data_IF_551419468894
#
_entry.id   IF_551419468894
#
_cell.length_a   1.000
_cell.length_b   1.000
_cell.length_c   1.000
_cell.angle_alpha   90.00
_cell.angle_beta   90.00
_cell.angle_gamma   90.00
#
_symmetry.space_group_name_H-M   'P 1'
#
loop_
_entity.id
_entity.type
_entity.pdbx_description
1 polymer ?
#
# COMPACT_ATOMS: atom_id res chain seq x y z
N UNK A 1 -16.80 -8.53 -11.81
CA UNK A 1 -16.43 -8.28 -10.30
C UNK A 1 -15.63 -9.04 -9.68
N UNK A 2 -14.18 -8.54 -9.53
CA UNK A 2 -12.84 -9.75 -8.83
C UNK A 2 -12.78 -10.19 -7.49
N UNK A 3 -12.17 -10.40 -7.33
CA UNK A 3 -11.31 -11.06 -5.46
C UNK A 3 -10.98 -9.82 -5.07
N UNK A 4 -10.15 -8.60 -6.14
CA UNK A 4 -10.08 -7.53 -5.34
C UNK A 4 -11.17 -6.46 -5.20
N UNK A 5 -11.98 -6.37 -5.70
CA UNK A 5 -13.40 -5.81 -5.72
C UNK A 5 -13.80 -6.13 -4.40
N UNK A 6 -14.24 -7.51 -4.57
CA UNK A 6 -14.82 -8.00 -3.31
C UNK A 6 -14.01 -7.96 -1.97
N UNK A 7 -12.79 -7.79 -1.82
CA UNK A 7 -11.89 -7.67 -0.39
C UNK A 7 -11.62 -5.74 0.07
N UNK A 8 -12.16 -4.88 -1.26
CA UNK A 8 -12.03 -3.83 -1.00
C UNK A 8 -13.68 -3.41 -0.56
N UNK A 9 -14.34 -3.47 -0.94
CA UNK A 9 -16.17 -3.64 -1.00
C UNK A 9 -15.83 -3.92 0.82
N UNK A 10 -15.45 -5.56 1.48
CA UNK A 10 -15.39 -6.02 2.58
C UNK A 10 -15.26 -4.91 3.49
N UNK A 11 -14.02 -4.60 3.42
CA UNK A 11 -12.70 -3.61 3.84
C UNK A 11 -13.82 -2.21 4.06
N UNK A 12 -14.76 -1.97 3.70
CA UNK A 12 -15.18 -0.68 3.56
C UNK A 12 -16.58 -0.83 4.25
N UNK A 13 -17.45 -2.15 3.81
CA UNK A 13 -18.80 -2.63 4.36
C UNK A 13 -18.27 -2.70 6.24
N UNK A 14 -17.25 -3.00 6.76
CA UNK A 14 -16.95 -3.58 8.12
C UNK A 14 -15.82 -2.60 8.72
N UNK A 15 -15.71 -1.40 7.55
CA UNK A 15 -14.93 -0.61 8.24
C UNK A 15 -13.51 -0.99 8.82
N UNK A 16 -13.08 -1.73 8.38
CA UNK A 16 -11.50 -2.37 8.21
C UNK A 16 -10.59 -1.70 7.73
N UNK A 17 -9.21 -1.17 8.86
CA UNK A 17 -8.21 -0.58 8.74
C UNK A 17 -7.19 -1.39 8.08
N UNK A 18 -6.49 -1.49 7.21
CA UNK A 18 -5.03 -1.96 6.52
C UNK A 18 -4.50 -3.14 7.18
N UNK A 19 -4.07 -2.37 8.90
CA UNK A 19 -3.73 -3.31 10.27
C UNK A 19 -4.42 -4.28 10.52
N UNK A 20 -6.04 -4.01 10.70
CA UNK A 20 -6.66 -5.27 10.71
C UNK A 20 -6.99 -6.38 10.16
N UNK A 21 -7.12 -5.83 8.52
CA UNK A 21 -7.09 -6.83 7.54
C UNK A 21 -5.62 -7.70 7.96
N UNK A 22 -4.80 -7.57 8.25
CA UNK A 22 -2.96 -8.28 8.64
C UNK A 22 -3.59 -9.25 10.37
N UNK A 23 -3.81 -8.48 10.80
CA UNK A 23 -4.36 -9.21 12.15
C UNK A 23 -5.22 -10.41 11.65
N UNK A 24 -6.93 -9.99 10.90
CA UNK A 24 -7.32 -11.30 10.58
C UNK A 24 -6.64 -12.59 9.62
N UNK A 25 -5.66 -12.36 8.73
CA UNK A 25 -5.75 -12.93 8.12
C UNK A 25 -4.61 -13.86 9.12
N UNK A 26 -3.57 -13.31 10.19
CA UNK A 26 -2.68 -13.67 11.31
C UNK A 26 -3.32 -15.16 11.75
N UNK A 27 -5.07 -14.59 12.38
CA UNK A 27 -5.78 -16.00 12.69
C UNK A 27 -5.56 -17.16 12.48
N UNK A 28 -5.60 -16.90 11.14
CA UNK A 28 -5.61 -18.32 10.08
C UNK A 28 -4.26 -18.45 9.95
N UNK A 29 -3.49 -18.43 10.58
CA UNK A 29 -1.84 -18.64 10.46
C UNK A 29 -1.38 -17.84 9.07
N UNK A 30 -2.39 -16.98 8.67
CA UNK A 30 -1.81 -16.41 7.09
C UNK A 30 -0.98 -15.57 7.03
N UNK A 31 0.63 -15.22 6.96
CA UNK A 31 0.75 -13.94 7.05
C UNK A 31 1.09 -13.38 6.03
N UNK A 32 0.94 -11.81 6.17
CA UNK A 32 0.93 -10.85 4.59
C UNK A 32 1.48 -9.70 5.42
N UNK A 33 2.00 -9.06 5.08
CA UNK A 33 2.28 -7.47 5.23
C UNK A 33 1.51 -6.40 4.92
N UNK A 34 1.34 -5.53 5.60
CA UNK A 34 0.68 -3.82 5.53
C UNK A 34 0.72 -3.67 4.17
N UNK A 35 1.67 -3.39 3.36
CA UNK A 35 2.69 -3.13 2.54
C UNK A 35 1.99 -4.06 1.03
N UNK A 36 1.71 -4.96 1.36
CA UNK A 36 1.01 -5.96 0.01
C UNK A 36 -0.31 -6.48 0.13
N UNK A 37 -1.06 -5.74 1.80
CA UNK A 37 -2.44 -5.71 1.80
C UNK A 37 -2.76 -4.01 0.90
N UNK A 38 -2.09 -3.11 0.90
CA UNK A 38 -2.13 -2.06 0.53
C UNK A 38 -2.26 -2.28 -1.19
N UNK A 39 -1.63 -3.09 -1.91
CA UNK A 39 -1.31 -3.52 -3.13
C UNK A 39 -2.43 -3.48 -3.94
N UNK A 40 -3.32 -4.53 -3.11
CA UNK A 40 -4.28 -5.41 -3.76
C UNK A 40 -5.30 -4.04 -3.88
N UNK A 41 -5.58 -2.83 -3.02
CA UNK A 41 -6.22 -2.07 -3.19
C UNK A 41 -6.49 -0.80 -4.02
N UNK A 42 -4.38 -1.10 -4.48
CA UNK A 42 -4.46 0.02 -5.98
C UNK A 42 -5.67 -0.29 -6.82
N UNK A 43 -5.27 0.60 -7.75
CA UNK A 43 -5.76 1.12 -9.31
C UNK A 43 -5.08 -0.53 -10.13
N UNK A 44 -5.55 -0.95 -11.43
CA UNK A 44 -5.16 -2.04 -12.00
C UNK A 44 -3.91 -1.22 -12.59
N UNK A 45 -4.38 0.14 -12.39
CA UNK A 45 -2.56 0.79 -13.64
C UNK A 45 -1.72 1.46 -12.94
N UNK A 46 -2.36 0.75 -11.57
CA UNK A 46 -0.50 1.03 -10.64
C UNK A 46 0.32 -0.17 -10.78
N UNK A 47 1.71 0.13 -10.85
CA UNK A 47 2.86 -0.40 -11.40
C UNK A 47 3.04 -1.42 -10.04
N UNK A 48 2.33 -1.30 -9.02
CA UNK A 48 2.55 -1.78 -8.02
C UNK A 48 0.93 -2.67 -7.63
N UNK A 49 0.12 -2.96 -8.29
CA UNK A 49 -0.94 -3.30 -8.63
C UNK A 49 -0.66 -4.98 -8.12
N UNK A 50 -1.09 -5.81 -7.14
CA UNK A 50 -1.27 -7.31 -7.25
C UNK A 50 -3.07 -7.35 -7.11
N UNK A 51 -3.16 -8.48 -7.87
CA UNK A 51 -3.97 -9.42 -7.98
C UNK A 51 -4.46 -10.14 -6.93
N UNK A 52 -5.61 -10.21 -6.05
CA UNK A 52 -6.13 -10.88 -5.01
C UNK A 52 -5.93 -12.43 -5.58
N UNK A 53 -5.79 -13.20 -5.13
CA UNK A 53 -5.90 -14.54 -5.39
C UNK A 53 -6.68 -15.22 -4.92
N UNK A 54 -7.61 -16.36 -5.03
CA UNK A 54 -8.50 -17.50 -4.49
C UNK A 54 -8.16 -17.50 -3.06
N UNK A 55 -6.93 -17.55 -2.90
CA UNK A 55 -6.03 -18.28 -1.53
C UNK A 55 -6.49 -17.44 -0.39
N UNK A 56 -5.95 -16.08 -0.96
CA UNK A 56 -6.16 -15.02 0.20
C UNK A 56 -7.02 -14.67 0.78
N UNK A 57 -8.49 -14.44 -0.55
CA UNK A 57 -9.73 -14.57 -0.50
C UNK A 57 -10.33 -15.63 0.62
N UNK A 58 -10.53 -16.22 0.41
CA UNK A 58 -10.68 -17.66 1.23
C UNK A 58 -10.19 -17.63 2.90
N UNK A 59 -9.13 -17.52 2.91
CA UNK A 59 -8.36 -17.21 4.58
C UNK A 59 -8.81 -16.13 4.93
N UNK A 60 -9.09 -14.83 4.26
CA UNK A 60 -9.34 -13.98 4.95
C UNK A 60 -11.22 -13.81 5.64
N UNK A 61 -11.64 -14.79 4.24
CA UNK A 61 -13.41 -15.01 5.07
C UNK A 61 -13.50 -16.02 6.08
N UNK A 62 -12.60 -17.07 6.07
CA UNK A 62 -12.82 -17.74 7.18
C UNK A 62 -11.78 -17.15 8.42
N UNK A 63 -10.92 -16.30 8.53
CA UNK A 63 -10.17 -15.39 9.70
C UNK A 63 -11.36 -14.08 9.98
N UNK A 64 -12.55 -13.69 8.92
CA UNK A 64 -13.39 -13.04 9.58
C UNK A 64 -14.33 -13.76 10.06
N UNK A 65 -14.51 -14.73 10.21
CA UNK A 65 -15.66 -15.69 10.91
C UNK A 65 -14.84 -15.74 12.02
N UNK A 66 -13.79 -16.25 12.75
CA UNK A 66 -13.60 -16.01 13.69
C UNK A 66 -13.05 -14.39 14.16
N UNK A 67 -12.87 -13.46 13.69
CA UNK A 67 -12.98 -12.43 14.14
C UNK A 67 -14.20 -12.08 14.53
N UNK A 68 -15.06 -12.28 14.00
CA UNK A 68 -16.59 -11.54 14.10
C UNK A 68 -17.80 -12.48 15.13
N UNK A 69 -17.37 -13.98 14.48
CA UNK A 69 -18.20 -14.70 15.82
C UNK A 69 -17.37 -15.44 16.63
N UNK A 70 -15.97 -15.12 16.53
CA UNK A 70 -15.13 -16.25 17.44
C UNK A 70 -15.06 -17.38 17.42
N UNK A 71 -14.23 -18.47 18.59
CA UNK A 71 -14.01 -19.53 17.94
C UNK A 71 -14.75 -20.18 18.55
N UNK A 72 -15.72 -21.55 18.43
CA UNK A 72 -16.56 -22.42 18.90
C UNK A 72 -16.32 -22.27 20.53
N UNK A 73 -15.14 -22.21 21.28
CA UNK A 73 -14.87 -22.31 22.68
C UNK A 73 -15.49 -20.82 23.03
N UNK A 74 -15.28 -19.63 22.23
CA UNK A 74 -15.08 -18.40 22.74
C UNK A 74 -15.99 -17.47 21.47
N UNK A 75 -17.37 -17.61 21.99
CA UNK A 75 -18.29 -17.18 20.49
C UNK A 75 -18.32 -15.30 21.10
N UNK A 76 -18.02 -14.28 19.89
CA UNK A 76 -18.34 -13.23 20.01
C UNK A 76 -19.63 -12.55 19.43
N UNK A 77 -20.22 -11.36 20.04
CA UNK A 77 -20.75 -10.64 19.12
C UNK A 77 -20.50 -9.58 18.06
N UNK A 78 -21.06 -10.10 16.66
CA UNK A 78 -20.49 -9.36 15.48
C UNK A 78 -20.92 -7.90 16.03
N UNK A 79 -21.78 -7.59 16.25
CA UNK A 79 -22.17 -5.90 16.68
C UNK A 79 -21.60 -5.15 17.83
N UNK A 80 -20.49 -5.93 18.68
CA UNK A 80 -19.74 -5.69 19.09
C UNK A 80 -18.57 -5.24 18.73
N UNK A 81 -18.24 -6.15 17.89
CA UNK A 81 -17.11 -6.02 17.07
C UNK A 81 -16.90 -4.83 16.23
N UNK A 82 -17.77 -4.68 15.16
CA UNK A 82 -18.22 -3.82 14.52
C UNK A 82 -18.59 -2.34 15.08
N UNK A 83 -19.10 -2.27 16.52
CA UNK A 83 -19.12 -0.87 16.42
C UNK A 83 -17.48 -0.18 17.71
N UNK A 84 -16.28 -1.60 18.02
CA UNK A 84 -15.33 -1.38 18.15
C UNK A 84 -14.28 -1.05 16.69
N UNK A 85 -14.48 -1.22 15.67
CA UNK A 85 -14.17 -0.98 14.26
C UNK A 85 -14.57 0.59 14.09
N UNK A 86 -15.64 1.23 14.76
CA UNK A 86 -15.96 2.51 13.89
C UNK A 86 -15.44 3.35 14.99
N UNK A 87 -14.94 2.84 16.01
CA UNK A 87 -14.28 3.55 17.20
C UNK A 87 -12.72 4.06 16.76
N UNK A 88 -12.44 2.80 16.41
CA UNK A 88 -10.61 3.32 16.22
C UNK A 88 -10.44 4.01 14.70
N UNK A 89 -11.55 4.56 13.70
CA UNK A 89 -11.76 5.53 12.72
C UNK A 89 -11.59 6.91 13.38
N UNK A 90 -10.13 7.44 14.15
CA UNK A 90 -10.00 8.55 14.15
C UNK A 90 -10.53 9.40 13.38
N UNK A 91 -11.41 10.52 13.46
CA UNK A 91 -11.64 11.65 12.36
C UNK A 91 -10.28 12.05 12.16
N UNK A 92 -9.74 12.40 10.54
CA UNK A 92 -8.59 12.75 10.46
C UNK A 92 -8.79 14.76 11.38
N UNK A 93 -8.13 14.52 12.29
CA UNK A 93 -7.58 15.68 12.73
C UNK A 93 -6.69 16.87 11.57
N UNK A 94 -7.67 17.47 10.42
CA UNK A 94 -6.89 18.63 9.80
C UNK A 94 -5.40 18.89 11.02
N UNK A 95 -4.52 18.79 11.21
CA UNK A 95 -3.11 19.05 11.51
C UNK A 95 -3.08 20.71 10.58
N UNK A 96 -3.87 22.24 10.87
CA UNK A 96 -3.59 23.07 10.56
C UNK A 96 -2.09 23.63 10.69
N UNK A 97 -1.30 23.33 9.83
CA UNK A 97 0.30 24.16 10.56
C UNK A 97 0.10 25.74 10.56
N UNK A 98 -0.36 26.59 11.54
CA UNK A 98 -0.33 27.92 11.68
C UNK A 98 1.82 28.15 11.51
N UNK A 99 1.82 28.57 9.99
CA UNK A 99 2.80 29.02 9.73
C UNK A 99 2.53 30.63 10.57
N UNK A 100 3.09 30.85 11.27
CA UNK A 100 2.89 32.38 11.55
C UNK A 100 3.55 33.32 10.98
N UNK A 101 3.60 33.39 9.73
CA UNK A 101 4.68 34.75 9.18
C UNK A 101 4.44 35.96 9.63
N UNK A 102 5.76 36.49 10.26
CA UNK A 102 5.81 38.12 10.40
C UNK A 102 6.06 39.16 9.22
N UNK A 103 5.75 40.14 9.32
CA UNK A 103 5.33 40.92 8.17
C UNK A 103 6.74 41.93 7.82
N UNK A 104 7.88 41.91 6.84
CA UNK A 104 8.13 43.39 6.03
C UNK A 104 9.50 43.57 6.26
N UNK A 105 10.01 43.79 5.73
CA UNK A 105 9.72 45.27 4.39
C UNK A 105 10.65 44.89 3.01
N UNK A 106 9.96 45.79 1.96
CA UNK A 106 10.26 45.67 0.61
C UNK A 106 11.59 46.53 0.27
N UNK A 107 12.49 46.33 -0.53
CA UNK A 107 13.00 47.29 -1.77
C UNK A 107 12.73 46.75 -3.08
N UNK A 108 12.39 47.82 -3.54
CA UNK A 108 11.79 48.35 -5.28
C UNK A 108 13.38 48.42 -6.02
N UNK A 109 13.38 48.54 -7.28
CA UNK A 109 14.34 48.64 -8.38
C UNK A 109 14.86 47.15 -8.54
N UNK A 110 15.23 47.04 -9.81
CA UNK A 110 14.70 47.78 -11.04
C UNK A 110 14.81 46.57 -12.56
N UNK A 111 14.60 47.14 -13.24
CA UNK A 111 13.82 46.72 -14.82
C UNK A 111 15.44 45.67 -15.66
N UNK A 112 14.99 44.60 -16.31
CA UNK A 112 15.23 44.07 -17.44
C UNK A 112 16.38 43.60 -18.03
N UNK A 113 16.83 42.61 -18.65
CA UNK A 113 16.67 41.76 -19.84
C UNK A 113 16.99 40.78 -20.50
N UNK A 114 16.43 40.34 -21.08
CA UNK A 114 16.45 39.09 -21.78
C UNK A 114 18.12 37.56 -21.67
N UNK A 115 17.56 36.57 -21.60
CA UNK A 115 18.60 35.53 -21.85
C UNK A 115 17.84 34.15 -21.71
N UNK A 116 17.23 33.39 -23.00
CA UNK A 116 17.40 32.35 -23.69
C UNK A 116 17.86 31.08 -23.38
N UNK A 117 16.95 30.31 -23.02
CA UNK A 117 16.62 28.69 -22.27
C UNK A 117 16.66 28.11 -23.37
N UNK A 118 18.59 27.82 -23.37
CA UNK A 118 19.40 27.00 -24.51
C UNK A 118 18.21 25.42 -24.21
N UNK A 119 17.86 24.88 -24.64
CA UNK A 119 17.27 23.37 -24.48
C UNK A 119 18.83 22.51 -24.64
N UNK A 120 19.21 22.43 -23.62
CA UNK A 120 20.11 21.24 -23.27
C UNK A 120 19.57 19.30 -23.45
N UNK A 121 19.80 19.10 -24.47
CA UNK A 121 19.84 17.89 -24.48
C UNK A 121 20.70 16.62 -23.67
N UNK A 122 21.08 15.81 -22.65
CA UNK A 122 21.87 15.00 -22.31
C UNK A 122 21.67 13.63 -22.43
N UNK A 123 22.43 12.88 -22.63
CA UNK A 123 22.66 11.56 -23.05
C UNK A 123 23.55 11.23 -21.69
N UNK A 124 22.62 10.01 -21.12
CA UNK A 124 23.81 8.77 -20.93
C UNK A 124 23.45 7.84 -20.03
N UNK A 125 23.57 6.35 -20.60
CA UNK A 125 23.68 5.40 -19.55
C UNK A 125 22.89 4.80 -19.11
N UNK A 126 21.99 3.61 -19.58
CA UNK A 126 21.23 2.28 -18.95
C UNK A 126 22.77 1.64 -18.63
N UNK A 127 22.51 1.05 -17.05
CA UNK A 127 22.91 0.48 -16.34
C UNK A 127 22.03 -0.83 -15.62
N UNK A 128 22.43 -2.12 -16.63
CA UNK A 128 21.99 -3.37 -16.30
C UNK A 128 22.44 -3.57 -14.88
N UNK A 129 21.75 -4.81 -14.27
CA UNK A 129 22.32 -4.94 -12.91
C UNK A 129 23.04 -6.82 -13.46
N UNK A 130 24.44 -6.71 -13.05
CA UNK A 130 25.38 -7.77 -13.27
C UNK A 130 25.18 -8.26 -12.50
N UNK A 131 24.29 -9.83 -12.89
CA UNK A 131 24.05 -11.29 -12.34
C UNK A 131 25.25 -11.50 -11.88
N UNK A 132 25.20 -12.38 -10.93
CA UNK A 132 27.09 -12.85 -10.25
C UNK A 132 27.15 -14.07 -10.63
N UNK A 133 26.48 -14.82 -11.57
CA UNK A 133 26.58 -16.22 -12.39
C UNK A 133 27.75 -16.63 -13.47
N UNK A 134 28.30 -15.26 -14.00
CA UNK A 134 28.92 -15.07 -14.99
C UNK A 134 30.36 -15.33 -15.35
N UNK A 135 30.52 -16.64 -14.90
CA UNK A 135 31.71 -17.37 -14.44
C UNK A 135 32.49 -19.15 -14.78
N UNK A 136 31.09 -19.57 -14.62
CA UNK A 136 31.47 -21.23 -14.84
C UNK A 136 31.41 -21.77 -16.27
N UNK A 137 32.57 -21.84 -16.83
CA UNK A 137 32.63 -22.29 -17.89
C UNK A 137 32.41 -23.88 -18.23
N UNK A 138 31.65 -24.50 -18.39
CA UNK A 138 31.24 -26.09 -18.17
C UNK A 138 32.38 -26.36 -19.74
N UNK A 139 33.51 -27.08 -19.51
CA UNK A 139 34.07 -27.99 -21.20
C UNK A 139 33.57 -29.28 -21.07
N UNK A 140 32.79 -29.49 -21.95
CA UNK A 140 32.08 -30.88 -21.92
C UNK A 140 32.74 -31.43 -23.06
N UNK A 141 33.67 -32.25 -23.05
CA UNK A 141 34.67 -32.88 -23.78
C UNK A 141 33.20 -33.78 -24.38
N UNK A 142 33.54 -33.79 -25.81
CA UNK A 142 32.71 -35.11 -26.77
C UNK A 142 33.46 -35.76 -27.04
N UNK A 143 33.96 -36.82 -27.09
CA UNK A 143 34.63 -37.94 -27.54
C UNK A 143 35.36 -37.65 -28.88
#
# INVERSE_FOLDING_TARGET
MNNNDILKKLRVALQLRDDQIVEILELVDFRISKGEIGNFFRNADHPKYIECGDQILRNFLNGLVIHLRGTKEAPKNPLEVLASNKSEIKPFKQQTTDKKTKPAPKKEGNSGKNVDFKKKTTSNKKTTPKSPLAGIKFKNGKK
#
